data_IF_984378180535
#
_entry.id   IF_984378180535
#
_cell.length_a   1.000
_cell.length_b   1.000
_cell.length_c   1.000
_cell.angle_alpha   90.00
_cell.angle_beta   90.00
_cell.angle_gamma   90.00
#
_symmetry.space_group_name_H-M   'P 1'
#
loop_
_entity.id
_entity.type
_entity.pdbx_description
1 polymer ?
#
# COMPACT_ATOMS: atom_id res chain seq x y z
N UNK A 1 -60.59 -44.53 -13.02
CA UNK A 1 -61.04 -42.70 -13.85
C UNK A 1 -59.21 -41.85 -12.96
N UNK A 2 -58.60 -41.58 -13.37
CA UNK A 2 -57.50 -40.59 -13.05
C UNK A 2 -56.39 -41.11 -11.77
N UNK A 3 -55.21 -41.05 -12.32
CA UNK A 3 -54.31 -39.88 -12.58
C UNK A 3 -54.13 -39.31 -11.03
N UNK A 4 -52.81 -39.08 -10.52
CA UNK A 4 -51.59 -38.32 -10.74
C UNK A 4 -50.22 -38.83 -9.20
N UNK A 5 -48.90 -39.49 -10.08
CA UNK A 5 -47.75 -39.35 -10.19
C UNK A 5 -47.72 -38.35 -8.94
N UNK A 6 -46.62 -38.75 -7.68
CA UNK A 6 -45.76 -37.99 -7.77
C UNK A 6 -44.32 -38.68 -6.66
N UNK A 7 -43.23 -39.02 -7.44
CA UNK A 7 -41.78 -39.31 -6.99
C UNK A 7 -41.51 -38.12 -6.14
N UNK A 8 -40.81 -38.44 -4.95
CA UNK A 8 -39.88 -37.20 -4.11
C UNK A 8 -38.76 -37.68 -4.50
N UNK A 9 -37.67 -37.45 -5.55
CA UNK A 9 -36.08 -37.29 -5.42
C UNK A 9 -35.42 -37.23 -4.48
N UNK A 10 -35.00 -37.31 -3.56
CA UNK A 10 -33.75 -36.68 -2.83
C UNK A 10 -32.42 -36.69 -2.89
N UNK A 11 -32.56 -35.43 -3.14
CA UNK A 11 -31.27 -34.42 -3.75
C UNK A 11 -30.49 -33.90 -2.14
N UNK A 12 -29.60 -35.35 -2.20
CA UNK A 12 -28.80 -34.87 -1.06
C UNK A 12 -27.66 -33.87 -1.20
N UNK A 13 -27.59 -32.57 -0.69
CA UNK A 13 -26.59 -31.16 -1.25
C UNK A 13 -25.59 -31.55 -0.81
N UNK A 14 -24.53 -31.31 -1.50
CA UNK A 14 -22.62 -31.70 -1.33
C UNK A 14 -22.50 -30.39 -0.68
N UNK A 15 -22.07 -30.83 0.67
CA UNK A 15 -21.73 -29.53 1.57
C UNK A 15 -20.24 -29.09 0.56
N UNK A 16 -20.42 -28.11 0.11
CA UNK A 16 -19.24 -27.42 -0.48
C UNK A 16 -18.59 -26.14 0.16
N UNK A 17 -17.21 -27.03 0.76
CA UNK A 17 -16.71 -26.08 1.62
C UNK A 17 -16.47 -24.69 0.88
N UNK A 18 -17.42 -23.82 1.36
CA UNK A 18 -17.15 -22.35 1.01
C UNK A 18 -16.05 -21.58 1.32
N UNK A 19 -14.50 -21.05 1.04
CA UNK A 19 -13.76 -20.31 1.53
C UNK A 19 -14.59 -19.28 1.01
N UNK A 20 -14.79 -18.16 2.47
CA UNK A 20 -16.03 -16.83 3.11
C UNK A 20 -15.19 -16.70 1.98
N UNK A 21 -15.83 -16.12 0.77
CA UNK A 21 -15.66 -14.78 -0.28
C UNK A 21 -15.98 -13.71 0.85
N UNK A 22 -15.54 -13.09 1.21
CA UNK A 22 -15.23 -11.57 1.71
C UNK A 22 -16.39 -10.87 0.88
N UNK A 23 -17.66 -10.68 1.75
CA UNK A 23 -18.93 -10.07 1.02
C UNK A 23 -18.33 -8.62 0.26
N UNK A 24 -19.19 -8.06 -0.61
CA UNK A 24 -19.21 -6.73 -0.87
C UNK A 24 -18.84 -5.38 -0.03
N UNK A 25 -20.30 -5.86 1.05
CA UNK A 25 -20.46 -4.70 2.20
C UNK A 25 -19.27 -4.89 2.88
N UNK A 26 -18.33 -5.96 3.27
CA UNK A 26 -17.59 -6.09 4.04
C UNK A 26 -16.40 -5.55 3.68
N UNK A 27 -16.17 -5.54 2.18
CA UNK A 27 -14.49 -4.75 1.78
C UNK A 27 -14.85 -3.79 1.64
N UNK A 28 -15.67 -3.55 1.34
CA UNK A 28 -16.46 -1.08 2.29
C UNK A 28 -16.80 -1.04 3.32
N UNK A 29 -16.45 -1.77 4.05
CA UNK A 29 -16.56 -1.37 5.65
C UNK A 29 -15.13 -0.46 5.68
N UNK A 30 -15.35 0.67 6.51
CA UNK A 30 -13.88 1.64 6.88
C UNK A 30 -13.70 1.41 8.45
N UNK A 31 -13.19 -0.16 8.32
CA UNK A 31 -12.28 -0.74 9.42
C UNK A 31 -10.98 -1.35 8.96
N UNK A 32 -10.13 -1.44 9.70
CA UNK A 32 -8.76 -2.51 9.37
C UNK A 32 -8.65 -3.71 8.97
N UNK A 33 -8.09 -4.09 8.14
CA UNK A 33 -8.10 -6.04 7.76
C UNK A 33 -7.67 -5.91 8.94
N UNK A 34 -8.39 -7.28 9.45
CA UNK A 34 -7.59 -8.43 10.34
C UNK A 34 -7.11 -9.39 9.66
N UNK A 35 -6.08 -9.94 10.56
CA UNK A 35 -5.36 -11.04 10.54
C UNK A 35 -5.62 -11.78 11.37
N UNK A 36 -5.09 -13.61 10.82
CA UNK A 36 -5.28 -14.52 11.65
C UNK A 36 -4.48 -14.94 12.45
N UNK A 37 -3.13 -14.09 12.51
CA UNK A 37 -2.02 -14.70 13.46
C UNK A 37 -0.97 -15.12 12.70
N UNK A 38 -1.49 -15.97 11.60
CA UNK A 38 -0.81 -16.77 9.88
C UNK A 38 -0.65 -15.96 9.15
N UNK A 39 0.76 -16.77 8.70
CA UNK A 39 1.16 -15.95 7.43
C UNK A 39 0.10 -16.44 6.28
N UNK A 40 0.20 -15.29 5.60
CA UNK A 40 -0.69 -14.77 4.37
C UNK A 40 -0.08 -15.33 2.95
N UNK A 41 -0.33 -16.29 2.28
CA UNK A 41 0.84 -17.01 1.25
C UNK A 41 -0.51 -17.12 0.04
N UNK A 42 0.20 -15.91 -0.85
CA UNK A 42 -0.45 -16.10 -1.96
C UNK A 42 -0.56 -17.31 -2.87
N UNK A 43 -1.46 -17.34 -3.54
CA UNK A 43 -1.91 -18.87 -4.74
C UNK A 43 -0.74 -18.35 -5.82
N UNK A 44 -0.49 -19.05 -6.46
CA UNK A 44 0.65 -18.83 -8.12
C UNK A 44 -0.08 -18.18 -9.01
N UNK A 45 -1.33 -18.47 -8.80
CA UNK A 45 -2.51 -17.98 -9.55
C UNK A 45 -2.24 -16.46 -9.72
N UNK A 46 -2.40 -15.74 -8.53
CA UNK A 46 -2.24 -14.50 -8.29
C UNK A 46 -0.84 -13.85 -8.25
N UNK A 47 0.13 -14.83 -8.76
CA UNK A 47 1.47 -14.38 -9.52
C UNK A 47 1.49 -14.05 -10.64
N UNK A 48 0.44 -14.23 -11.48
CA UNK A 48 0.81 -15.46 -12.87
C UNK A 48 0.46 -13.95 -13.86
N UNK A 49 0.52 -12.68 -13.30
CA UNK A 49 0.11 -11.53 -14.25
C UNK A 49 1.32 -11.30 -14.81
N UNK A 50 0.75 -9.77 -15.92
CA UNK A 50 1.78 -8.45 -16.12
C UNK A 50 2.45 -8.34 -14.97
N UNK A 51 3.49 -7.71 -15.12
CA UNK A 51 3.80 -6.47 -13.71
C UNK A 51 3.36 -5.31 -13.34
N UNK A 52 2.58 -4.73 -14.76
CA UNK A 52 2.13 -3.59 -14.83
C UNK A 52 0.39 -3.73 -15.49
N UNK A 53 -0.43 -3.31 -14.17
CA UNK A 53 -2.04 -3.48 -14.44
C UNK A 53 -2.72 -2.64 -13.89
N UNK A 54 -3.79 -2.68 -13.99
CA UNK A 54 -5.01 -1.44 -12.83
C UNK A 54 -6.18 -2.92 -12.50
N UNK A 55 -5.64 -4.22 -11.72
CA UNK A 55 -5.87 -5.26 -11.16
C UNK A 55 -6.05 -5.38 -9.93
N UNK A 56 -5.11 -4.79 -9.41
CA UNK A 56 -4.89 -5.22 -7.83
C UNK A 56 -6.21 -5.69 -6.77
N UNK A 57 -6.90 -4.50 -7.10
CA UNK A 57 -8.29 -5.05 -5.95
C UNK A 57 -9.10 -6.57 -6.77
N UNK A 58 -8.78 -6.58 -7.91
CA UNK A 58 -9.27 -7.91 -8.52
C UNK A 58 -8.77 -8.91 -8.23
N UNK A 59 -7.47 -8.51 -7.70
CA UNK A 59 -6.69 -10.19 -7.70
C UNK A 59 -6.37 -10.16 -6.23
N UNK A 60 -5.99 -9.07 -5.09
CA UNK A 60 -5.79 -9.23 -3.83
C UNK A 60 -6.75 -8.66 -2.98
N UNK A 61 -8.05 -7.97 -3.97
CA UNK A 61 -9.29 -7.29 -2.84
C UNK A 61 -9.79 -8.43 -2.15
N UNK A 62 -9.63 -9.68 -2.61
CA UNK A 62 -10.65 -10.28 -2.20
C UNK A 62 -10.23 -11.65 -0.36
N UNK A 63 -8.91 -10.97 -0.48
CA UNK A 63 -7.89 -11.41 0.69
C UNK A 63 -7.84 -10.15 1.96
N UNK A 64 -8.48 -9.16 1.46
CA UNK A 64 -8.38 -7.92 2.61
C UNK A 64 -10.28 -7.20 2.57
N UNK A 65 -10.34 -6.55 3.62
CA UNK A 65 -11.44 -5.71 3.29
C UNK A 65 -10.94 -3.80 4.37
N UNK A 66 -11.98 -3.21 3.59
CA UNK A 66 -11.59 -1.94 4.27
C UNK A 66 -10.50 -1.39 4.16
N UNK A 67 -9.37 -0.36 4.82
CA UNK A 67 -8.80 0.52 4.66
C UNK A 67 -7.48 -0.44 3.82
N UNK A 68 -6.86 -1.64 4.06
CA UNK A 68 -5.75 -2.46 2.45
C UNK A 68 -6.91 -2.25 1.70
N UNK A 69 -7.99 -2.61 1.19
CA UNK A 69 -9.03 -2.73 -0.21
C UNK A 69 -9.01 -1.03 -0.66
N UNK A 70 -8.82 -0.38 -0.07
CA UNK A 70 -8.58 1.11 -0.23
C UNK A 70 -7.27 1.57 -0.70
N UNK A 71 -6.14 0.85 0.04
CA UNK A 71 -5.08 1.13 -0.72
C UNK A 71 -5.14 0.37 -1.86
N UNK A 72 -5.23 -0.52 -2.11
CA UNK A 72 -5.47 -1.33 -3.24
C UNK A 72 -6.10 -0.68 -4.33
N UNK A 73 -7.19 0.06 -4.05
CA UNK A 73 -7.47 0.79 -4.86
C UNK A 73 -7.18 2.13 -5.65
N UNK A 74 -6.27 3.03 -4.57
CA UNK A 74 -5.26 4.11 -4.24
C UNK A 74 -3.92 3.27 -5.55
N UNK A 75 -3.88 2.26 -5.16
CA UNK A 75 -2.37 1.01 -6.32
C UNK A 75 -3.61 1.34 -7.61
N UNK A 76 -4.30 0.80 -7.89
CA UNK A 76 -5.22 0.62 -9.30
C UNK A 76 -5.19 2.04 -9.87
N UNK A 77 -5.64 2.91 -8.90
CA UNK A 77 -5.92 4.84 -9.64
C UNK A 77 -4.66 5.05 -10.33
N UNK A 78 -3.69 5.18 -9.38
CA UNK A 78 -2.53 5.36 -9.64
C UNK A 78 -1.41 4.79 -11.05
N UNK A 79 -1.91 3.64 -10.84
CA UNK A 79 -0.81 2.16 -12.04
C UNK A 79 -1.72 2.99 -13.28
N UNK A 80 -3.05 3.07 -13.40
CA UNK A 80 -3.56 3.84 -14.17
C UNK A 80 -3.12 4.90 -15.28
N UNK A 81 -1.93 5.60 -14.70
CA UNK A 81 -1.78 6.85 -14.97
C UNK A 81 -0.25 6.38 -15.92
N UNK A 82 -0.01 5.32 -15.34
CA UNK A 82 1.35 4.86 -16.31
C UNK A 82 1.65 3.22 -16.82
N UNK A 83 0.61 3.06 -17.48
CA UNK A 83 -0.06 1.28 -17.71
C UNK A 83 1.57 0.74 -18.09
N UNK A 84 2.56 1.02 -19.00
CA UNK A 84 3.36 0.33 -19.05
C UNK A 84 4.61 0.95 -18.62
N UNK A 85 4.86 0.89 -18.06
CA UNK A 85 5.75 1.96 -17.30
C UNK A 85 6.97 3.31 -17.53
N UNK A 86 6.76 3.20 -18.78
CA UNK A 86 6.79 4.65 -19.39
C UNK A 86 7.92 5.27 -19.55
N UNK A 87 8.95 4.73 -18.87
CA UNK A 87 10.15 5.24 -18.45
C UNK A 87 10.35 6.67 -17.52
N UNK A 88 8.64 6.50 -16.63
CA UNK A 88 9.25 7.30 -14.91
C UNK A 88 9.82 7.42 -14.19
N UNK A 89 10.81 6.14 -14.17
CA UNK A 89 11.44 5.53 -12.92
C UNK A 89 12.69 6.98 -13.07
N UNK A 90 12.60 7.22 -11.77
CA UNK A 90 14.16 7.89 -11.51
C UNK A 90 14.92 7.90 -9.79
N UNK A 91 16.11 7.77 -10.66
CA UNK A 91 17.25 7.38 -9.71
C UNK A 91 17.22 8.19 -8.28
N UNK A 92 18.06 8.28 -7.37
CA UNK A 92 18.59 8.34 -5.83
C UNK A 92 19.42 9.71 -6.58
N UNK A 93 20.24 10.01 -7.71
CA UNK A 93 21.10 10.93 -8.36
C UNK A 93 20.69 12.22 -8.97
N UNK A 94 19.21 12.17 -9.22
CA UNK A 94 18.27 12.84 -9.90
C UNK A 94 17.67 14.18 -8.70
N UNK A 95 17.65 15.51 -9.28
CA UNK A 95 17.14 16.56 -9.05
C UNK A 95 16.22 17.37 -9.52
N UNK A 96 14.67 17.06 -9.14
CA UNK A 96 14.64 17.50 -7.25
C UNK A 96 14.16 16.13 -6.76
N UNK A 97 14.77 15.30 -6.14
CA UNK A 97 14.21 13.83 -5.30
C UNK A 97 13.01 13.84 -5.39
N UNK A 98 12.29 14.84 -4.93
CA UNK A 98 10.54 14.58 -5.11
C UNK A 98 10.03 13.93 -6.63
N UNK A 99 9.58 13.24 -6.05
CA UNK A 99 9.57 12.08 -7.79
C UNK A 99 7.91 11.78 -7.17
N UNK A 100 6.64 12.53 -7.44
CA UNK A 100 5.15 12.18 -7.76
C UNK A 100 4.98 12.29 -9.13
N UNK A 101 4.84 11.41 -9.49
CA UNK A 101 3.88 10.85 -10.58
C UNK A 101 3.70 11.57 -11.51
N UNK A 102 3.56 11.05 -12.85
CA UNK A 102 2.92 11.88 -14.12
C UNK A 102 1.80 12.93 -13.84
N UNK A 103 1.47 13.51 -12.91
CA UNK A 103 -0.11 13.84 -12.31
C UNK A 103 -0.27 14.67 -11.05
N UNK A 104 -1.02 16.36 -10.93
CA UNK A 104 -1.04 16.89 -9.73
C UNK A 104 -1.87 15.92 -8.61
N UNK A 105 -0.70 15.76 -7.93
CA UNK A 105 -1.25 14.97 -6.37
C UNK A 105 -2.50 15.75 -5.79
N UNK A 106 -3.48 15.34 -5.25
CA UNK A 106 -4.40 16.76 -4.34
C UNK A 106 -4.49 15.62 -3.11
N UNK A 107 -4.97 15.88 -2.05
CA UNK A 107 -5.35 15.57 -0.83
C UNK A 107 -6.44 16.66 -0.38
N UNK A 108 -7.97 16.11 -0.63
CA UNK A 108 -9.07 16.69 -1.02
C UNK A 108 -8.96 17.87 -1.82
N UNK A 109 -9.03 17.50 -2.90
CA UNK A 109 -8.63 18.61 -3.81
C UNK A 109 -7.55 19.85 -3.68
N UNK A 110 -7.18 19.77 -2.74
CA UNK A 110 -5.60 20.55 -2.00
C UNK A 110 -4.70 20.27 -2.56
N UNK A 111 -3.36 20.94 -3.48
CA UNK A 111 -2.51 20.44 -4.12
C UNK A 111 -1.46 19.95 -3.16
N UNK A 112 -0.45 18.25 -3.31
CA UNK A 112 0.22 18.49 -2.32
C UNK A 112 1.62 18.87 -2.66
N UNK A 113 1.80 19.21 -4.20
CA UNK A 113 2.96 19.34 -5.01
C UNK A 113 2.77 20.81 -6.08
N UNK A 114 3.55 21.46 -6.45
CA UNK A 114 3.19 22.12 -7.93
C UNK A 114 4.45 22.56 -8.10
N UNK A 115 4.70 22.57 -9.58
CA UNK A 115 4.20 21.77 -10.41
C UNK A 115 4.32 19.91 -10.55
N UNK A 116 3.33 19.41 -11.06
CA UNK A 116 3.74 17.55 -10.66
C UNK A 116 4.60 17.24 -11.98
N UNK A 117 5.70 16.36 -11.36
CA UNK A 117 6.79 16.21 -12.17
C UNK A 117 6.39 14.59 -12.97
N UNK A 118 6.78 14.56 -13.77
CA UNK A 118 6.80 13.26 -14.81
C UNK A 118 8.26 12.09 -13.98
N UNK A 119 8.60 12.29 -13.09
CA UNK A 119 9.51 10.83 -12.17
C UNK A 119 8.43 10.41 -11.29
N UNK A 120 8.74 8.98 -11.00
CA UNK A 120 8.72 8.29 -10.17
C UNK A 120 9.40 7.63 -9.55
N UNK A 121 9.82 7.57 -7.81
CA UNK A 121 10.29 7.10 -7.05
C UNK A 121 9.43 6.59 -6.04
N UNK A 122 9.99 5.18 -5.28
CA UNK A 122 9.74 4.31 -4.30
C UNK A 122 8.74 5.01 -3.50
N UNK A 123 9.09 5.95 -2.77
CA UNK A 123 8.32 6.86 -1.39
C UNK A 123 7.30 7.36 -1.99
N UNK A 124 7.74 8.13 -3.15
CA UNK A 124 6.53 8.87 -3.77
C UNK A 124 5.43 8.28 -4.58
N UNK A 125 5.64 6.57 -4.88
CA UNK A 125 4.65 5.90 -5.09
C UNK A 125 3.69 5.52 -4.14
N UNK A 126 4.17 4.69 -3.44
CA UNK A 126 3.50 4.49 -2.19
C UNK A 126 2.64 5.72 -1.54
N UNK A 127 3.35 6.79 -0.95
CA UNK A 127 2.68 8.00 -0.61
C UNK A 127 1.41 8.26 -1.68
N UNK A 128 1.55 8.25 -2.92
CA UNK A 128 0.54 8.55 -3.54
C UNK A 128 -0.99 7.70 -3.82
N UNK A 129 -0.57 6.69 -3.21
CA UNK A 129 -1.16 5.77 -3.25
C UNK A 129 -2.01 5.36 -1.88
N UNK A 130 -1.58 5.99 -0.95
CA UNK A 130 -1.87 6.64 0.38
C UNK A 130 -2.76 7.93 0.53
N UNK A 131 -2.23 8.66 -0.35
CA UNK A 131 -3.50 10.23 -0.34
C UNK A 131 -4.66 9.90 -1.36
N UNK A 132 -4.08 8.74 -2.70
CA UNK A 132 -5.67 8.05 -3.11
C UNK A 132 -6.37 7.42 -2.17
N UNK A 133 -5.91 6.79 -1.69
CA UNK A 133 -6.77 6.14 -0.74
C UNK A 133 -7.40 6.87 0.20
N UNK A 134 -6.83 7.93 0.76
CA UNK A 134 -7.48 8.12 1.83
C UNK A 134 -8.78 9.34 1.14
N UNK A 135 -8.49 9.92 -0.03
CA UNK A 135 -8.92 10.87 -1.16
C UNK A 135 -10.33 10.29 -1.01
N UNK A 136 -10.16 8.38 -0.95
CA UNK A 136 -11.76 7.38 -1.43
C UNK A 136 -12.05 7.35 -0.05
N UNK A 137 -11.38 7.39 1.08
CA UNK A 137 -11.85 7.31 2.80
C UNK A 137 -12.58 8.38 3.21
N UNK A 138 -12.20 8.99 2.64
CA UNK A 138 -13.00 10.82 3.24
C UNK A 138 -13.85 11.17 1.65
N UNK A 139 -14.76 11.30 1.39
CA UNK A 139 -15.00 12.19 0.09
C UNK A 139 -15.21 13.60 0.48
N UNK A 140 -15.29 13.38 1.95
CA UNK A 140 -15.37 15.05 2.36
C UNK A 140 -14.38 15.26 3.48
N UNK A 141 -13.45 14.96 3.33
CA UNK A 141 -12.29 15.36 3.90
C UNK A 141 -11.76 16.94 4.00
N UNK A 142 -12.13 17.28 2.58
CA UNK A 142 -11.78 18.48 2.71
C UNK A 142 -12.30 19.83 3.61
N UNK A 143 -13.41 19.48 4.51
CA UNK A 143 -14.69 20.20 5.16
C UNK A 143 -13.85 20.49 6.54
N UNK A 144 -13.03 18.93 6.69
CA UNK A 144 -12.44 18.58 7.98
C UNK A 144 -10.87 18.94 8.06
N UNK A 145 -10.71 19.23 6.74
CA UNK A 145 -8.69 19.01 6.62
C UNK A 145 -8.35 20.92 7.14
N UNK A 146 -7.96 20.85 8.47
CA UNK A 146 -7.25 22.57 8.77
C UNK A 146 -6.20 22.70 8.21
N UNK A 147 -5.85 24.24 8.34
CA UNK A 147 -4.49 24.38 7.16
C UNK A 147 -3.28 24.19 7.77
N UNK A 148 -3.15 24.09 9.48
CA UNK A 148 -2.19 22.86 9.74
C UNK A 148 -1.64 21.53 8.86
N UNK A 149 -2.90 20.68 9.51
CA UNK A 149 -2.29 19.47 9.37
C UNK A 149 -2.49 19.17 7.54
N UNK A 150 -3.01 20.29 6.45
CA UNK A 150 -2.99 20.27 5.06
C UNK A 150 -0.94 20.65 5.19
N UNK A 151 -0.86 21.73 5.54
CA UNK A 151 0.65 22.01 5.04
C UNK A 151 1.68 20.79 5.53
N UNK A 152 1.30 20.05 7.04
CA UNK A 152 2.12 19.18 7.53
C UNK A 152 2.03 18.23 6.78
N UNK A 153 1.36 17.89 5.45
CA UNK A 153 1.03 16.53 4.64
C UNK A 153 1.51 17.19 3.18
N UNK A 154 1.80 18.14 3.17
CA UNK A 154 2.74 18.82 1.71
C UNK A 154 4.03 17.78 1.22
N UNK A 155 4.34 17.75 0.44
CA UNK A 155 5.67 17.24 -0.20
C UNK A 155 6.84 18.38 -0.39
N UNK A 156 6.16 19.36 -0.51
CA UNK A 156 7.20 20.81 -0.78
C UNK A 156 7.03 21.56 0.03
N UNK A 157 8.44 22.90 0.59
CA UNK A 157 8.12 24.04 1.52
C UNK A 157 7.31 25.12 0.30
N UNK A 158 7.04 26.11 1.44
CA UNK A 158 5.53 27.06 1.03
C UNK A 158 6.31 27.74 -0.24
N UNK A 159 7.81 28.12 -0.53
CA UNK A 159 8.16 28.68 -1.36
C UNK A 159 8.28 27.63 -2.87
N UNK A 160 8.13 26.32 -2.42
CA UNK A 160 7.90 25.38 -3.60
C UNK A 160 9.47 24.41 -3.78
N UNK A 161 10.07 24.83 -2.79
CA UNK A 161 11.27 24.08 -2.44
C UNK A 161 11.20 22.67 -1.64
N UNK A 162 12.52 22.14 -1.78
CA UNK A 162 12.44 20.50 -1.41
C UNK A 162 12.05 20.41 0.12
N UNK A 163 11.15 19.38 0.57
CA UNK A 163 11.32 19.22 1.76
C UNK A 163 12.22 17.93 2.48
N UNK A 164 12.78 18.04 3.15
CA UNK A 164 13.74 17.30 3.80
C UNK A 164 13.50 16.35 4.48
N UNK A 165 14.26 14.97 4.34
CA UNK A 165 13.77 14.09 5.26
C UNK A 165 13.54 14.01 6.53
N UNK A 166 12.82 13.66 6.97
CA UNK A 166 12.24 13.70 8.66
C UNK A 166 11.35 15.00 8.93
N UNK A 167 11.26 15.85 7.83
CA UNK A 167 10.47 17.37 7.82
C UNK A 167 9.02 17.08 7.63
N UNK A 168 7.95 17.13 8.81
CA UNK A 168 6.63 17.06 8.52
C UNK A 168 6.32 15.54 8.07
N UNK A 169 4.95 15.36 7.69
CA UNK A 169 4.64 13.85 7.08
C UNK A 169 5.31 13.23 6.23
N UNK A 170 5.30 14.33 4.66
CA UNK A 170 5.83 13.55 3.60
C UNK A 170 7.34 12.82 3.95
N UNK A 171 8.53 14.39 4.81
CA UNK A 171 10.21 14.24 4.61
C UNK A 171 9.93 12.93 5.75
N UNK A 172 8.67 12.72 7.01
CA UNK A 172 9.36 10.87 7.65
C UNK A 172 8.85 10.04 6.53
N UNK A 173 7.37 10.10 5.63
CA UNK A 173 7.60 9.40 4.69
C UNK A 173 8.86 8.89 4.16
N UNK A 174 9.21 9.99 3.72
CA UNK A 174 10.42 10.10 1.87
C UNK A 174 12.26 9.39 3.03
N UNK A 175 11.97 9.94 4.06
CA UNK A 175 13.21 9.39 5.08
C UNK A 175 13.84 8.13 4.98
N UNK A 176 15.17 8.03 4.62
CA UNK A 176 15.83 6.73 4.83
C UNK A 176 15.52 6.26 5.46
N UNK A 177 15.60 4.76 5.56
CA UNK A 177 14.93 3.51 6.66
C UNK A 177 13.52 3.45 6.62
N UNK A 178 13.01 3.39 7.69
CA UNK A 178 11.44 2.68 7.98
C UNK A 178 9.98 3.87 7.34
N UNK A 179 10.57 4.93 6.42
CA UNK A 179 9.75 5.99 6.50
C UNK A 179 7.73 5.69 6.67
N UNK A 180 7.58 4.63 6.10
CA UNK A 180 6.15 4.70 6.67
C UNK A 180 6.08 4.32 7.68
N UNK A 181 6.70 3.73 8.52
CA UNK A 181 6.33 3.87 9.90
C UNK A 181 7.06 5.16 10.75
N UNK A 182 7.45 5.79 10.10
CA UNK A 182 7.88 7.11 10.91
C UNK A 182 6.42 8.02 10.55
N UNK A 183 6.14 8.04 9.25
CA UNK A 183 4.79 8.68 8.94
C UNK A 183 3.58 8.13 9.59
N UNK A 184 3.17 7.09 9.49
CA UNK A 184 2.33 6.45 9.84
C UNK A 184 1.82 6.32 11.32
N UNK A 185 2.87 5.22 11.93
CA UNK A 185 3.44 5.17 13.20
C UNK A 185 3.34 5.86 14.43
N UNK A 186 4.49 6.79 14.27
CA UNK A 186 4.69 7.53 15.33
C UNK A 186 4.37 8.88 15.21
N UNK A 187 4.86 9.33 13.50
CA UNK A 187 4.21 11.26 13.59
C UNK A 187 2.81 11.01 13.53
N UNK A 188 1.92 10.46 12.91
CA UNK A 188 0.47 10.93 12.80
C UNK A 188 -0.46 9.99 13.40
N UNK A 189 0.45 8.26 13.87
CA UNK A 189 -0.79 7.33 14.62
C UNK A 189 -1.58 7.24 13.89
N UNK A 190 -1.48 7.57 12.54
CA UNK A 190 -3.36 6.63 11.34
C UNK A 190 -2.67 5.11 11.14
N UNK A 191 -1.45 4.52 11.32
CA UNK A 191 -1.25 3.29 11.42
C UNK A 191 -0.61 2.09 11.95
N UNK A 192 -0.57 1.20 12.39
CA UNK A 192 0.17 -0.12 13.49
C UNK A 192 1.13 -0.30 12.38
N UNK A 193 2.44 -0.66 13.47
CA UNK A 193 3.35 -1.61 12.74
C UNK A 193 2.77 -3.22 12.88
N UNK A 194 3.17 -3.92 11.55
CA UNK A 194 2.79 -4.97 11.98
C UNK A 194 3.41 -6.36 11.53
N UNK A 195 3.79 -7.22 12.11
CA UNK A 195 4.47 -8.47 11.84
C UNK A 195 4.40 -9.15 10.70
N UNK A 196 5.70 -9.26 10.43
CA UNK A 196 5.63 -10.02 9.05
C UNK A 196 4.87 -11.27 8.53
N UNK A 197 4.46 -11.90 9.55
CA UNK A 197 3.72 -13.27 9.50
C UNK A 197 1.55 -12.38 9.27
N UNK A 198 1.77 -11.71 10.11
CA UNK A 198 0.79 -11.10 9.88
C UNK A 198 0.45 -9.77 8.99
N UNK A 199 1.12 -9.25 8.23
CA UNK A 199 0.65 -8.58 6.59
C UNK A 199 -0.18 -9.18 5.81
N UNK A 200 -0.44 -8.33 5.45
CA UNK A 200 -1.75 -8.78 4.72
C UNK A 200 -2.27 -7.21 3.05
N UNK A 201 -2.52 -7.95 2.34
CA UNK A 201 -2.13 -6.75 0.86
C UNK A 201 -2.77 -5.67 1.00
N UNK A 202 -2.20 -4.35 0.90
CA UNK A 202 -2.34 -3.07 1.01
C UNK A 202 -1.62 -2.62 2.05
N UNK A 203 -0.71 -3.44 3.14
CA UNK A 203 -0.20 -2.98 3.57
C UNK A 203 0.87 -1.96 3.39
N UNK A 204 1.25 -0.71 4.14
CA UNK A 204 3.05 -0.11 3.20
C UNK A 204 3.88 -1.20 4.26
N UNK A 205 4.83 -1.57 3.07
CA UNK A 205 6.44 -1.53 3.71
C UNK A 205 7.48 -0.58 3.56
N UNK A 206 8.30 -1.19 4.13
CA UNK A 206 9.77 -0.26 4.09
C UNK A 206 11.00 -1.59 3.79
N UNK A 207 11.58 -1.98 2.58
CA UNK A 207 12.64 -3.20 2.43
C UNK A 207 13.93 -2.81 2.84
N UNK A 208 14.72 -3.56 3.56
CA UNK A 208 16.57 -3.06 3.92
C UNK A 208 17.08 -4.77 2.93
N UNK A 209 17.43 -4.27 1.75
CA UNK A 209 17.96 -4.84 1.14
C UNK A 209 19.42 -5.34 2.18
N UNK A 210 19.72 -6.47 1.33
CA UNK A 210 21.59 -6.93 2.32
C UNK A 210 22.21 -6.12 1.59
N UNK A 211 21.89 -5.71 0.44
CA UNK A 211 23.40 -4.97 -0.57
C UNK A 211 22.87 -3.23 0.16
N UNK A 212 22.55 -3.33 0.91
CA UNK A 212 22.21 -1.92 1.98
C UNK A 212 21.33 -0.83 1.58
N UNK A 213 20.87 -0.91 0.56
CA UNK A 213 19.83 -0.12 -0.40
C UNK A 213 18.07 -0.20 0.66
N UNK A 214 17.58 1.00 0.53
CA UNK A 214 16.01 1.14 1.25
C UNK A 214 15.38 0.96 0.16
N UNK A 215 14.13 0.46 0.24
CA UNK A 215 13.04 0.81 -0.84
C UNK A 215 11.65 0.56 -0.04
N UNK A 216 10.95 1.70 -0.75
CA UNK A 216 9.92 1.57 0.01
C UNK A 216 8.31 1.01 -1.24
N UNK A 217 7.57 0.24 -0.42
CA UNK A 217 6.29 -0.31 -0.91
C UNK A 217 5.18 -0.40 -0.92
N UNK A 218 4.13 -1.16 -1.40
CA UNK A 218 2.76 -1.63 -0.63
C UNK A 218 2.89 -2.85 -0.89
N UNK A 219 3.08 -4.05 -0.01
CA UNK A 219 2.89 -5.07 0.01
C UNK A 219 1.73 -5.89 -0.47
N UNK A 220 1.68 -6.52 -1.33
CA UNK A 220 0.52 -7.79 -1.82
C UNK A 220 0.74 -9.14 -1.43
N UNK A 221 2.26 -9.53 -0.71
CA UNK A 221 2.09 -11.08 -0.23
C UNK A 221 3.54 -11.79 -0.50
N UNK A 222 3.29 -12.65 0.27
CA UNK A 222 4.04 -13.85 0.45
C UNK A 222 4.14 -14.90 -0.57
N UNK A 223 5.17 -15.26 -1.14
CA UNK A 223 4.82 -16.58 -2.39
C UNK A 223 5.77 -17.37 -1.76
N UNK A 224 5.77 -18.53 -2.29
CA UNK A 224 6.56 -20.12 -1.93
C UNK A 224 6.19 -20.82 -3.37
N UNK A 225 7.64 -20.61 -4.30
CA UNK A 225 7.44 -21.74 -5.52
C UNK A 225 7.18 -22.82 -5.18
N UNK A 226 7.62 -23.74 -6.63
CA UNK A 226 7.60 -25.08 -6.80
C UNK A 226 8.44 -25.63 -6.10
N UNK A 227 9.42 -25.41 -5.89
CA UNK A 227 10.94 -25.36 -4.96
C UNK A 227 10.65 -25.03 -3.96
N UNK A 228 9.75 -24.28 -3.41
CA UNK A 228 9.77 -24.41 -1.78
C UNK A 228 10.94 -22.45 -1.13
N UNK A 229 11.08 -22.20 -2.25
CA UNK A 229 11.95 -20.75 -2.35
C UNK A 229 10.62 -20.01 -2.12
N UNK A 230 11.19 -18.80 -0.96
CA UNK A 230 10.17 -17.87 -0.04
C UNK A 230 10.53 -16.52 -1.02
N UNK A 231 9.78 -15.57 -1.70
CA UNK A 231 9.37 -14.14 -1.99
C UNK A 231 8.46 -13.26 -1.52
N UNK A 232 9.09 -12.25 -1.55
CA UNK A 232 7.82 -10.81 -1.13
C UNK A 232 7.65 -10.54 -2.43
N UNK A 233 6.04 -10.22 -2.71
CA UNK A 233 5.32 -9.81 -3.88
C UNK A 233 4.69 -8.53 -3.20
N UNK A 234 4.88 -7.48 -3.89
CA UNK A 234 4.84 -5.84 -3.92
C UNK A 234 4.76 -5.28 -4.93
N UNK A 235 3.95 -3.74 -4.56
CA UNK A 235 4.03 -3.11 -5.97
C UNK A 235 5.01 -1.80 -5.66
N UNK A 236 5.76 -1.09 -6.42
CA UNK A 236 6.45 0.15 -6.09
C UNK A 236 6.99 0.59 -7.64
N UNK A 237 7.85 1.46 -7.35
CA UNK A 237 8.62 1.85 -8.49
C UNK A 237 9.80 1.86 -8.05
N UNK A 238 10.33 1.48 -9.38
CA UNK A 238 12.21 0.61 -9.70
C UNK A 238 12.46 0.64 -11.55
N UNK A 239 13.92 0.40 -10.89
CA UNK A 239 14.80 0.27 -12.69
C UNK A 239 13.72 -1.04 -13.09
N UNK A 240 13.48 -2.12 -12.46
CA UNK A 240 13.19 -3.56 -12.97
C UNK A 240 11.31 -2.95 -13.33
N UNK A 241 10.84 -2.17 -12.70
CA UNK A 241 9.24 -2.52 -13.31
C UNK A 241 9.22 -0.96 -14.29
N UNK A 242 10.40 -0.31 -14.54
CA UNK A 242 10.47 0.80 -15.45
C UNK A 242 9.69 2.14 -15.15
N UNK A 243 9.28 2.09 -13.99
CA UNK A 243 8.42 2.91 -13.99
C UNK A 243 7.29 2.06 -12.57
N UNK A 244 6.17 2.10 -12.54
CA UNK A 244 5.16 1.61 -11.52
C UNK A 244 4.84 0.23 -11.67
N UNK A 245 4.99 -1.02 -11.10
CA UNK A 245 4.48 -2.42 -11.08
C UNK A 245 5.21 -3.00 -10.24
N UNK A 246 4.34 -4.55 -10.02
CA UNK A 246 4.45 -5.24 -9.51
C UNK A 246 5.30 -5.95 -9.62
N UNK A 247 6.42 -6.52 -8.68
CA UNK A 247 7.27 -7.32 -8.22
C UNK A 247 7.31 -8.52 -7.40
N UNK A 248 8.25 -9.66 -7.62
CA UNK A 248 8.32 -11.11 -7.36
C UNK A 248 9.64 -11.11 -6.80
N UNK A 249 10.74 -10.73 -5.51
CA UNK A 249 11.67 -10.92 -4.64
C UNK A 249 11.87 -11.56 -4.02
N UNK A 250 12.98 -12.81 -4.33
CA UNK A 250 13.12 -14.09 -3.12
C UNK A 250 13.85 -13.33 -2.11
N UNK A 251 13.12 -14.15 -1.07
CA UNK A 251 13.35 -13.43 0.56
C UNK A 251 15.38 -13.49 0.60
N UNK A 252 16.02 -14.43 0.10
CA UNK A 252 17.50 -14.03 0.44
C UNK A 252 18.15 -13.03 0.03
N UNK A 253 17.32 -11.80 -0.80
CA UNK A 253 17.59 -10.55 -1.23
C UNK A 253 17.44 -9.51 0.15
N UNK A 254 16.32 -10.18 1.07
CA UNK A 254 16.04 -9.49 1.88
C UNK A 254 16.84 -9.85 2.92
N UNK A 255 16.93 -8.66 3.99
CA UNK A 255 17.45 -8.12 5.47
C UNK A 255 16.59 -8.04 6.57
N UNK A 256 15.74 -6.60 6.30
CA UNK A 256 14.78 -6.22 7.65
C UNK A 256 13.96 -6.08 6.45
N UNK A 257 12.24 -6.21 7.21
CA UNK A 257 10.98 -5.34 6.53
C UNK A 257 10.73 -4.57 7.94
N UNK A 258 10.24 -3.21 7.58
CA UNK A 258 9.22 -2.89 8.22
C UNK A 258 7.65 -2.71 8.00
N UNK A 259 6.60 -3.49 8.48
CA UNK A 259 5.38 -3.13 7.62
C UNK A 259 4.68 -2.93 8.35
N UNK A 260 3.62 -1.80 8.15
CA UNK A 260 2.59 -0.55 8.61
C UNK A 260 1.24 -1.33 8.11
N UNK A 261 0.21 -1.19 8.59
CA UNK A 261 -1.43 -1.15 8.35
C UNK A 261 -1.37 0.23 8.99
N UNK A 262 -2.43 0.61 7.79
CA UNK A 262 -3.90 1.63 8.23
C UNK A 262 -4.58 1.40 8.85
N UNK A 263 -5.00 1.79 10.14
CA UNK A 263 -5.81 1.66 10.90
C UNK A 263 -6.68 2.82 11.27
N UNK A 264 -5.68 3.85 11.53
CA UNK A 264 -6.95 4.69 12.18
C UNK A 264 -6.62 6.68 11.13
N UNK A 265 -7.23 6.09 9.97
CA UNK A 265 -7.07 7.47 9.32
C UNK A 265 -7.43 8.76 9.38
N UNK A 266 -8.59 8.43 10.39
CA UNK A 266 -9.08 9.73 10.86
C UNK A 266 -8.36 10.38 11.53
N UNK A 267 -7.10 9.97 12.26
CA UNK A 267 -6.09 10.52 13.03
C UNK A 267 -5.46 11.53 12.03
N UNK A 268 -5.47 12.01 10.45
CA UNK A 268 -5.08 13.12 9.62
C UNK A 268 -5.52 14.12 9.79
N UNK A 269 -7.10 14.40 10.65
CA UNK A 269 -7.84 15.64 11.17
C UNK A 269 -7.10 16.52 12.52
N UNK A 270 -6.37 15.22 13.37
CA UNK A 270 -6.03 15.75 14.67
C UNK A 270 -4.30 15.59 15.00
N UNK A 271 -4.23 14.89 14.47
CA UNK A 271 -2.57 14.50 14.73
C UNK A 271 -1.83 15.72 15.29
N UNK A 272 -1.29 15.58 16.33
CA UNK A 272 0.12 16.47 16.86
C UNK A 272 1.33 16.55 15.70
N UNK A 273 1.50 17.95 14.98
CA UNK A 273 2.66 17.68 14.03
C UNK A 273 3.88 18.48 14.74
N UNK A 274 4.12 17.97 15.83
CA UNK A 274 5.51 18.53 17.21
C UNK A 274 5.44 17.08 17.23
N UNK A 275 5.17 16.35 16.92
CA UNK A 275 5.38 14.74 17.60
C UNK A 275 6.85 13.89 17.53
N UNK A 276 7.75 13.88 18.06
CA UNK A 276 9.08 13.76 17.79
C UNK A 276 9.38 11.86 17.06
N UNK A 277 9.81 12.23 16.80
CA UNK A 277 9.67 10.88 15.63
C UNK A 277 11.41 10.05 15.78
N UNK A 278 11.34 8.57 15.86
CA UNK A 278 12.87 7.97 16.55
C UNK A 278 13.29 7.20 15.03
N UNK A 279 13.93 8.16 14.17
CA UNK A 279 14.15 7.28 13.08
C UNK A 279 15.20 5.76 13.43
N UNK A 280 15.90 5.70 14.44
CA UNK A 280 16.31 4.31 14.58
C UNK A 280 15.86 3.10 15.42
N UNK A 281 14.75 2.60 14.53
CA UNK A 281 14.12 1.74 14.87
C UNK A 281 14.72 0.73 14.28
N UNK A 282 14.21 -0.65 15.17
CA UNK A 282 15.13 -1.63 14.59
C UNK A 282 14.17 -2.12 13.32
N UNK A 283 14.45 -3.10 12.11
CA UNK A 283 13.98 -3.70 11.17
C UNK A 283 13.67 -5.01 11.92
N UNK A 284 12.46 -5.89 11.06
CA UNK A 284 12.02 -7.18 11.47
C UNK A 284 12.64 -8.45 10.41
N UNK A 285 12.81 -9.14 10.92
CA UNK A 285 13.73 -10.34 9.92
C UNK A 285 12.06 -11.35 9.72
N UNK A 286 12.39 -11.71 8.54
CA UNK A 286 10.89 -12.72 7.87
C UNK A 286 11.68 -14.03 7.80
N UNK A 287 11.04 -14.78 9.11
CA UNK A 287 10.98 -15.86 9.34
C UNK A 287 9.74 -16.81 8.80
N UNK A 288 9.50 -16.82 7.40
CA UNK A 288 8.66 -17.40 6.74
C UNK A 288 8.90 -19.41 6.48
#
# INVERSE_FOLDING_TARGET
>A
MKLIFKIFLFISISLVLTACVISENERLSLTPTEDNGKWFILKKSDTSHKSQHTKHVKIFGKYVKGYNYYVLKGIDKVQSTAMDGGGYFTGKDENPTESPIGYELKLFDKPLIEPPRKTSYCSGVSFTAFIEALNMIFPDGADRLDSVRYEAMRMQEPDGGHREDGIKYWGHWNADGFGSHFALVQYSKMGEAVKPQNARPGDFANISWRSGLGHSVIFLGWYIDKNREKYIVYWSSQRSTNGMGDQVVNLKKVKYVKIVRLTHPENLFDFDITTPVDMSIPGDEVVL
#
